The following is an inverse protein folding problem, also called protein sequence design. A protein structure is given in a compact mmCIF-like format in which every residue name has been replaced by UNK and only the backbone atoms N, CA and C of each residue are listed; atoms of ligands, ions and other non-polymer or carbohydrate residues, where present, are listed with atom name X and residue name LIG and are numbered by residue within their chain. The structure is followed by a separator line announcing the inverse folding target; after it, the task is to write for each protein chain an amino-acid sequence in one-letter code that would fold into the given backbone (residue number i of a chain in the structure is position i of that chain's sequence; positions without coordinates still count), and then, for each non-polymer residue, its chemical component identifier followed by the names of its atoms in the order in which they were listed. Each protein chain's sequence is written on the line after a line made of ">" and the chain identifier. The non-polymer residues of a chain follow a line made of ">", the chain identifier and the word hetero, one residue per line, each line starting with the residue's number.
data_IF_757302570235
#
_entry.id   IF_757302570235
#
_cell.length_a   1.000
_cell.length_b   1.000
_cell.length_c   1.000
_cell.angle_alpha   90.00
_cell.angle_beta   90.00
_cell.angle_gamma   90.00
#
_symmetry.space_group_name_H-M   'P 1'
#
loop_
_entity.id
_entity.type
_entity.pdbx_description
1 polymer ?
#
# COMPACT_ATOMS: atom_id res chain seq x y z
N UNK A 1 0.48 -0.92 6.23
CA UNK A 1 1.35 0.04 5.92
C UNK A 1 1.84 1.05 4.78
N UNK A 2 0.82 0.75 3.55
CA UNK A 2 0.79 1.33 2.19
C UNK A 2 -0.23 2.59 2.68
N UNK A 3 -1.79 1.80 3.66
CA UNK A 3 -2.88 2.63 3.73
C UNK A 3 -1.93 3.94 4.48
N UNK A 4 -1.31 3.89 5.60
CA UNK A 4 -0.86 4.66 6.69
C UNK A 4 0.08 5.72 6.08
N UNK A 5 0.97 5.32 4.94
CA UNK A 5 1.77 6.03 4.21
C UNK A 5 1.12 6.68 3.18
N UNK A 6 -0.18 6.12 2.47
CA UNK A 6 -0.83 7.44 1.75
C UNK A 6 -1.31 8.37 2.30
N UNK A 7 -1.86 8.13 3.26
CA UNK A 7 -2.79 9.04 3.83
C UNK A 7 -1.98 10.42 4.33
N UNK A 8 -1.01 10.26 4.47
CA UNK A 8 -0.06 12.00 4.27
C UNK A 8 -0.10 12.92 2.71
N UNK A 9 0.15 11.79 1.90
CA UNK A 9 0.16 11.86 0.68
C UNK A 9 -1.10 12.45 0.34
N UNK A 10 -2.26 11.62 0.86
CA UNK A 10 -3.62 12.24 0.34
C UNK A 10 -4.04 13.68 1.25
N UNK A 11 -3.74 13.73 2.09
CA UNK A 11 -3.77 14.99 2.75
C UNK A 11 -3.19 16.15 2.09
N UNK A 12 -1.56 15.91 2.29
CA UNK A 12 -1.02 16.79 1.24
C UNK A 12 -1.87 17.26 0.13
N UNK A 13 -2.31 16.63 -0.68
CA UNK A 13 -2.53 16.63 -1.89
C UNK A 13 -4.05 17.54 -1.84
N UNK A 14 -4.61 16.80 -0.90
CA UNK A 14 -6.48 17.55 -0.75
C UNK A 14 -6.28 19.00 -0.19
N UNK A 15 -5.44 19.24 0.77
CA UNK A 15 -5.38 20.64 1.58
C UNK A 15 -4.26 21.47 1.50
N UNK A 16 -2.78 21.16 1.20
CA UNK A 16 -2.08 21.68 1.07
C UNK A 16 -1.26 22.06 -0.57
N UNK A 17 -1.78 21.20 -1.61
CA UNK A 17 -1.13 21.32 -2.72
C UNK A 17 -1.88 22.31 -3.71
N UNK A 18 -2.89 22.57 -3.48
CA UNK A 18 -3.47 23.72 -3.94
C UNK A 18 -3.46 23.75 -5.21
N UNK A 19 -3.35 24.73 -6.22
CA UNK A 19 -3.22 24.21 -8.04
C UNK A 19 -2.79 23.48 -8.34
N UNK A 20 -1.23 23.28 -7.36
CA UNK A 20 -0.56 22.21 -8.49
C UNK A 20 -0.75 20.62 -7.57
N UNK A 21 -1.89 20.23 -6.75
CA UNK A 21 -2.63 18.91 -6.69
C UNK A 21 -2.92 17.71 -7.95
N UNK A 22 -2.78 18.34 -8.94
CA UNK A 22 -2.98 17.87 -10.09
C UNK A 22 -1.29 17.06 -10.48
N UNK A 23 -0.42 18.21 -10.16
CA UNK A 23 0.72 18.12 -11.11
C UNK A 23 1.61 17.28 -9.82
N UNK A 24 1.03 17.32 -8.58
CA UNK A 24 1.64 16.16 -7.82
C UNK A 24 0.88 14.41 -7.68
N UNK A 25 -0.12 14.87 -8.18
CA UNK A 25 -1.20 13.82 -8.69
C UNK A 25 -0.48 12.84 -9.87
N UNK A 26 -0.26 13.19 -10.75
CA UNK A 26 0.23 13.14 -12.15
C UNK A 26 1.93 12.51 -11.30
N UNK A 27 2.83 13.54 -10.81
CA UNK A 27 3.99 12.61 -10.81
C UNK A 27 3.97 11.74 -9.98
N UNK A 28 2.73 11.50 -8.86
CA UNK A 28 3.03 9.86 -8.22
C UNK A 28 2.85 8.72 -8.79
N UNK A 29 2.12 9.32 -10.34
CA UNK A 29 1.43 8.16 -11.09
C UNK A 29 1.95 7.99 -11.99
N UNK A 30 2.82 8.57 -12.77
CA UNK A 30 3.96 8.80 -13.92
C UNK A 30 4.60 7.23 -13.86
N UNK A 31 5.23 6.98 -12.50
CA UNK A 31 5.87 5.59 -12.51
C UNK A 31 5.17 4.04 -12.82
N UNK A 32 3.55 4.12 -12.54
CA UNK A 32 2.82 3.59 -12.53
C UNK A 32 2.20 3.19 -13.98
N UNK A 33 2.83 3.63 -14.76
CA UNK A 33 2.58 3.72 -16.10
C UNK A 33 3.29 2.49 -16.90
N UNK A 34 4.42 2.43 -16.25
CA UNK A 34 5.27 0.81 -16.78
C UNK A 34 4.36 -0.45 -16.01
N UNK A 35 5.03 -1.62 -16.56
CA UNK A 35 4.14 -2.56 -16.01
C UNK A 35 4.86 -2.88 -14.95
N UNK A 36 3.67 -3.76 -14.41
CA UNK A 36 4.19 -4.14 -12.68
C UNK A 36 5.42 -5.03 -12.55
N UNK A 37 5.68 -6.10 -13.26
CA UNK A 37 6.43 -6.91 -13.14
C UNK A 37 8.22 -6.59 -13.33
N UNK A 38 7.80 -5.07 -14.24
CA UNK A 38 9.14 -4.13 -14.70
C UNK A 38 9.66 -3.74 -13.20
N UNK A 39 8.16 -2.63 -12.79
CA UNK A 39 9.01 -2.06 -11.56
C UNK A 39 9.37 -3.96 -10.35
N UNK A 40 8.62 -4.32 -10.14
CA UNK A 40 9.10 -5.19 -9.27
C UNK A 40 10.85 -5.90 -9.44
N UNK A 41 11.14 -6.04 -10.70
CA UNK A 41 12.44 -6.38 -10.72
C UNK A 41 13.30 -5.29 -10.87
N UNK A 42 13.14 -4.06 -11.15
CA UNK A 42 13.71 -2.66 -10.48
C UNK A 42 14.12 -2.76 -8.94
N UNK A 43 13.17 -2.99 -8.58
CA UNK A 43 13.00 -2.93 -7.55
C UNK A 43 14.20 -4.52 -6.10
N UNK A 44 13.94 -5.55 -7.33
CA UNK A 44 15.18 -6.66 -7.56
C UNK A 44 16.58 -6.09 -7.50
N UNK A 45 16.86 -5.20 -8.22
CA UNK A 45 18.14 -5.04 -8.88
C UNK A 45 17.85 -3.68 -7.92
N UNK A 46 17.38 -2.45 -7.20
CA UNK A 46 17.94 -1.94 -6.46
C UNK A 46 18.61 -1.83 -5.04
N UNK A 47 17.44 -3.27 -4.50
CA UNK A 47 17.67 -4.08 -3.28
C UNK A 47 18.71 -4.81 -3.38
N UNK A 48 19.46 -5.15 -4.77
CA UNK A 48 20.85 -6.16 -4.53
C UNK A 48 22.10 -5.70 -3.50
N UNK A 49 22.92 -6.60 -3.52
CA UNK A 49 24.27 -5.86 -3.03
C UNK A 49 24.59 -4.87 -3.81
N UNK A 50 25.02 -5.40 -5.37
CA UNK A 50 25.41 -4.35 -6.19
C UNK A 50 24.12 -2.95 -6.77
N UNK A 51 23.26 -2.77 -5.96
CA UNK A 51 21.95 -2.05 -6.50
C UNK A 51 22.52 -0.53 -5.96
N UNK A 52 21.55 0.27 -6.23
CA UNK A 52 21.30 1.92 -6.32
C UNK A 52 21.44 1.81 -4.34
N UNK A 53 21.21 1.43 -3.91
CA UNK A 53 20.53 1.65 -2.16
C UNK A 53 21.90 1.42 -2.02
N UNK A 54 22.78 0.32 -1.85
CA UNK A 54 24.03 -0.14 -1.20
C UNK A 54 24.88 0.43 -1.62
N UNK A 55 25.17 1.02 -3.26
CA UNK A 55 25.88 1.64 -3.99
C UNK A 55 26.29 3.13 -3.30
N UNK A 56 24.90 4.05 -3.47
CA UNK A 56 24.91 5.19 -2.73
C UNK A 56 25.35 5.23 -0.96
N UNK A 57 24.52 4.33 -0.31
CA UNK A 57 25.09 4.31 1.27
C UNK A 57 26.68 3.94 1.04
N UNK A 58 27.20 3.17 0.74
CA UNK A 58 28.73 3.17 0.34
C UNK A 58 29.49 4.23 -0.11
N UNK A 59 29.13 4.98 -1.18
CA UNK A 59 29.48 5.55 -2.11
C UNK A 59 29.56 7.43 -0.29
N UNK A 60 28.04 7.37 0.38
CA UNK A 60 28.36 8.37 1.45
C UNK A 60 29.07 7.96 2.24
N UNK A 61 29.47 7.48 2.55
CA UNK A 61 30.93 6.40 3.99
C UNK A 61 29.64 5.72 4.95
N UNK A 62 28.74 5.75 4.68
CA UNK A 62 27.61 5.38 6.17
C UNK A 62 27.53 3.50 6.44
N UNK A 63 28.20 3.33 5.17
CA UNK A 63 28.40 1.37 5.42
C UNK A 63 29.62 1.35 4.48
N UNK A 64 30.41 0.59 5.47
CA UNK A 64 31.77 -0.48 4.31
C UNK A 64 31.25 -1.38 3.41
N UNK A 65 29.95 -2.14 4.08
CA UNK A 65 29.69 -3.44 3.03
C UNK A 65 28.57 -3.80 2.62
N UNK A 66 27.96 -4.00 1.60
CA UNK A 66 26.31 -4.28 1.47
C UNK A 66 25.72 -4.59 2.38
N UNK A 67 24.68 -3.86 2.64
CA UNK A 67 23.43 -4.55 3.19
C UNK A 67 22.78 -5.58 2.57
N UNK A 68 23.28 -7.16 3.03
CA UNK A 68 22.75 -8.23 2.25
C UNK A 68 21.53 -8.47 2.56
N UNK A 69 21.00 -7.89 4.23
CA UNK A 69 19.52 -8.29 4.74
C UNK A 69 18.51 -7.11 3.58
N UNK A 70 18.88 -6.50 2.72
CA UNK A 70 18.07 -5.68 2.01
C UNK A 70 17.01 -6.62 0.85
N UNK A 71 17.46 -7.70 0.46
CA UNK A 71 17.06 -8.53 -0.57
C UNK A 71 16.80 -9.86 -0.25
N UNK A 72 15.35 -10.75 -0.52
CA UNK A 72 15.35 -12.01 -0.46
C UNK A 72 15.08 -12.48 1.30
N UNK A 73 14.53 -11.69 1.62
CA UNK A 73 13.29 -11.73 2.33
C UNK A 73 12.51 -11.12 2.88
N UNK A 74 11.50 -10.82 3.83
CA UNK A 74 9.86 -10.36 4.16
C UNK A 74 9.95 -8.71 4.15
N UNK A 75 11.12 -8.16 4.75
CA UNK A 75 11.67 -7.08 4.39
C UNK A 75 11.72 -6.38 2.87
N UNK A 76 12.04 -6.80 2.12
CA UNK A 76 12.09 -6.77 0.73
C UNK A 76 10.65 -6.96 -0.03
N UNK A 77 9.79 -7.95 0.23
CA UNK A 77 8.19 -8.09 -0.59
C UNK A 77 7.21 -7.07 0.37
N UNK A 78 7.27 -6.29 1.78
CA UNK A 78 6.55 -5.19 2.06
C UNK A 78 6.86 -4.07 1.30
N UNK A 79 8.37 -3.51 1.26
CA UNK A 79 8.53 -1.96 0.97
C UNK A 79 8.08 -1.99 -0.46
N UNK A 80 8.59 -3.52 -1.54
CA UNK A 80 8.03 -2.81 -3.08
C UNK A 80 6.05 -3.22 -2.83
N UNK A 81 5.67 -3.90 -2.40
CA UNK A 81 4.24 -3.96 -2.16
C UNK A 81 4.00 -2.44 -1.55
N UNK A 82 4.47 -1.59 -0.69
CA UNK A 82 3.59 -0.27 -0.35
C UNK A 82 4.00 0.22 -1.41
N UNK A 83 5.34 0.39 -1.95
CA UNK A 83 5.48 1.17 -3.49
C UNK A 83 4.79 0.74 -4.60
N UNK A 84 4.47 -0.16 -4.66
CA UNK A 84 3.01 -0.59 -5.75
C UNK A 84 1.58 -0.13 -5.27
N UNK A 85 1.11 -0.09 -4.07
CA UNK A 85 -0.12 0.16 -3.59
C UNK A 85 0.02 1.34 -3.22
N UNK A 86 0.50 2.61 -2.92
CA UNK A 86 0.84 3.63 -2.33
C UNK A 86 -0.23 4.75 -3.53
N UNK A 87 -0.36 4.62 -4.52
CA UNK A 87 -1.12 5.71 -5.45
C UNK A 87 -2.22 5.28 -5.48
N UNK A 88 -2.48 4.11 -5.68
CA UNK A 88 -4.21 3.13 -5.78
C UNK A 88 -4.82 3.48 -4.46
N UNK A 89 -3.82 3.52 -3.41
CA UNK A 89 -4.76 3.66 -2.13
C UNK A 89 -4.94 5.13 -1.74
N UNK A 90 -3.75 6.01 -2.08
CA UNK A 90 -4.38 7.63 -2.26
C UNK A 90 -5.48 8.48 -3.08
N UNK A 91 -5.85 7.64 -3.87
CA UNK A 91 -7.10 8.18 -4.65
C UNK A 91 -8.27 8.02 -3.77
N UNK A 92 -8.75 7.31 -3.19
CA UNK A 92 -9.95 6.80 -2.57
C UNK A 92 -9.91 7.64 -1.25
N UNK A 93 -8.37 8.10 -0.90
CA UNK A 93 -8.08 8.66 0.32
C UNK A 93 -8.63 10.39 0.34
N UNK A 94 -7.90 10.64 -0.94
CA UNK A 94 -7.95 12.04 -1.73
C UNK A 94 -9.30 12.89 -1.91
N UNK A 95 -10.25 11.67 -2.78
CA UNK A 95 -11.50 11.67 -2.77
C UNK A 95 -11.96 11.93 -1.67
N UNK A 96 -11.90 11.35 -0.30
CA UNK A 96 -13.02 11.49 0.90
C UNK A 96 -12.25 13.05 1.57
N UNK A 97 -11.17 13.21 1.53
CA UNK A 97 -10.42 14.43 2.04
C UNK A 97 -10.69 15.58 1.55
N UNK A 98 -10.99 15.67 0.03
CA UNK A 98 -11.33 16.42 -0.95
C UNK A 98 -13.13 17.29 -0.55
N UNK A 99 -13.61 15.89 0.07
CA UNK A 99 -15.06 16.16 0.27
C UNK A 99 -15.20 16.40 1.77
N UNK A 100 -14.43 16.68 2.07
CA UNK A 100 -14.54 17.50 3.93
C UNK A 100 -14.74 19.31 3.38
N UNK A 101 -15.65 19.53 3.79
CA UNK A 101 -16.24 21.10 3.76
C UNK A 101 -15.30 21.46 4.43
N UNK A 102 -14.22 22.68 3.98
CA UNK A 102 -13.43 23.43 4.96
C UNK A 102 -14.28 24.65 5.95
N UNK A 103 -15.25 25.03 5.79
CA UNK A 103 -16.05 25.75 7.34
C UNK A 103 -15.93 25.15 8.31
N UNK A 104 -15.89 23.47 8.29
CA UNK A 104 -15.60 22.78 10.01
C UNK A 104 -14.29 22.71 10.36
N UNK A 105 -13.02 23.37 9.36
CA UNK A 105 -12.26 23.38 10.08
C UNK A 105 -12.13 24.90 11.27
N UNK A 106 -12.45 26.48 10.58
CA UNK A 106 -12.87 27.48 10.54
C UNK A 106 -13.77 27.62 11.96
N UNK A 107 -14.63 26.91 11.84
CA UNK A 107 -15.86 26.59 12.98
C UNK A 107 -15.02 25.80 14.19
N UNK A 108 -14.18 24.89 14.12
CA UNK A 108 -13.29 24.30 15.00
C UNK A 108 -12.41 25.31 15.23
N UNK A 109 -11.71 26.34 14.70
CA UNK A 109 -10.92 27.02 15.18
C UNK A 109 -11.06 27.94 16.41
N UNK A 110 -12.26 28.61 15.70
CA UNK A 110 -13.60 29.44 16.49
C UNK A 110 -13.50 28.38 17.70
N UNK A 111 -14.01 27.83 18.10
CA UNK A 111 -14.21 26.94 18.79
C UNK A 111 -12.81 26.70 19.99
N UNK A 112 -11.67 27.19 19.72
CA UNK A 112 -10.65 26.94 20.12
C UNK A 112 -9.75 25.67 20.13
N UNK A 113 -10.29 24.90 19.03
CA UNK A 113 -9.79 23.73 18.84
C UNK A 113 -8.44 23.67 17.66
N UNK A 114 -7.67 22.97 18.60
CA UNK A 114 -5.74 22.90 18.44
C UNK A 114 -5.61 22.02 16.96
N UNK A 115 -4.88 22.13 15.88
CA UNK A 115 -4.76 21.05 14.99
C UNK A 115 -4.83 20.13 14.75
N UNK A 116 -4.04 19.16 15.86
CA UNK A 116 -4.02 17.75 16.18
C UNK A 116 -5.65 17.29 16.85
N UNK A 117 -6.41 18.49 17.39
CA UNK A 117 -7.73 18.03 17.61
C UNK A 117 -8.50 17.80 16.53
N UNK A 118 -8.09 18.98 15.76
CA UNK A 118 -9.18 18.63 14.19
C UNK A 118 -8.77 18.01 13.76
N UNK A 119 -7.72 16.94 13.59
CA UNK A 119 -7.32 16.20 12.70
C UNK A 119 -7.64 15.00 13.31
N UNK A 120 -7.79 14.73 14.79
CA UNK A 120 -8.05 13.28 15.06
C UNK A 120 -9.98 13.34 15.25
N UNK A 121 -10.54 14.37 15.30
CA UNK A 121 -12.05 14.75 15.59
C UNK A 121 -12.95 15.46 14.42
N UNK A 122 -12.61 15.97 13.19
CA UNK A 122 -12.78 16.13 12.12
C UNK A 122 -12.37 15.43 10.46
N UNK A 123 -10.65 15.61 10.48
CA UNK A 123 -10.48 15.01 9.44
C UNK A 123 -10.13 13.82 9.33
N UNK A 124 -9.11 12.64 10.34
CA UNK A 124 -9.49 10.57 10.46
C UNK A 124 -10.50 10.34 10.33
N UNK A 125 -11.95 10.91 11.20
CA UNK A 125 -13.03 10.54 10.91
C UNK A 125 -13.87 10.61 9.31
N UNK A 126 -13.94 11.67 8.96
CA UNK A 126 -14.65 11.97 8.30
C UNK A 126 -14.09 11.52 6.85
N UNK A 127 -12.31 11.11 6.74
CA UNK A 127 -11.53 10.65 5.77
C UNK A 127 -11.84 9.02 6.09
N UNK A 128 -12.21 8.27 6.78
CA UNK A 128 -12.36 6.76 7.15
C UNK A 128 -12.86 6.85 6.63
N UNK A 129 -13.98 6.50 5.60
CA UNK A 129 -14.58 5.87 4.47
C UNK A 129 -13.57 5.73 3.43
N UNK A 130 -13.12 6.85 2.98
CA UNK A 130 -12.21 6.41 1.96
C UNK A 130 -10.63 6.03 2.00
N UNK A 131 -10.28 5.89 3.63
CA UNK A 131 -9.41 5.58 4.09
C UNK A 131 -9.46 3.63 3.93
N UNK A 132 -10.87 3.62 4.44
CA UNK A 132 -11.14 1.73 4.26
C UNK A 132 -11.17 1.12 2.79
N UNK A 133 -12.01 2.67 1.85
CA UNK A 133 -11.70 1.89 0.58
C UNK A 133 -10.45 1.56 -0.05
N UNK A 134 -9.69 2.59 0.16
CA UNK A 134 -8.19 2.56 -0.11
C UNK A 134 -7.84 1.07 1.06
N UNK A 135 -7.51 0.87 1.86
CA UNK A 135 -7.24 -0.32 2.19
C UNK A 135 -7.43 -1.55 1.54
N UNK A 136 -9.07 -1.63 1.88
CA UNK A 136 -9.46 -3.14 0.77
C UNK A 136 -8.90 -3.13 -0.89
N UNK A 137 -8.71 -1.89 -1.28
CA UNK A 137 -8.34 -2.33 -2.45
C UNK A 137 -6.57 -2.09 -3.00
N UNK A 138 -6.05 -2.24 -1.86
CA UNK A 138 -4.96 -2.93 -1.55
C UNK A 138 -4.79 -4.29 -0.91
N UNK A 139 -5.22 -4.56 0.00
CA UNK A 139 -5.86 -5.94 0.86
C UNK A 139 -5.56 -6.88 -0.07
N UNK A 140 -7.34 -6.63 -0.79
CA UNK A 140 -7.67 -8.16 -1.58
C UNK A 140 -6.81 -8.46 -2.26
N UNK A 141 -5.95 -8.10 -3.22
CA UNK A 141 -4.98 -8.42 -4.69
C UNK A 141 -3.58 -9.06 -3.29
N UNK A 142 -3.03 -8.22 -2.43
CA UNK A 142 -2.39 -8.31 -1.90
C UNK A 142 -2.31 -9.94 -0.91
N UNK A 143 -3.34 -10.20 -0.80
CA UNK A 143 -3.11 -11.77 -0.12
C UNK A 143 -3.23 -12.70 -1.21
N UNK A 144 -3.43 -12.44 -2.27
CA UNK A 144 -3.15 -13.31 -3.31
C UNK A 144 -2.04 -12.72 -4.29
N UNK A 145 -0.99 -12.30 -3.59
CA UNK A 145 0.18 -11.78 -4.32
C UNK A 145 1.37 -12.70 -4.57
N UNK A 146 1.82 -13.49 -5.27
CA UNK A 146 2.67 -14.30 -5.64
C UNK A 146 4.15 -13.37 -6.68
N UNK A 147 3.86 -12.84 -7.45
CA UNK A 147 4.73 -12.40 -8.42
C UNK A 147 6.19 -11.73 -7.42
N UNK A 148 5.49 -10.71 -6.86
CA UNK A 148 6.27 -10.21 -5.68
C UNK A 148 7.28 -10.71 -4.74
N UNK A 149 7.06 -11.36 -3.90
CA UNK A 149 7.24 -12.38 -2.75
C UNK A 149 8.46 -13.72 -3.90
N UNK A 150 7.98 -14.25 -4.85
CA UNK A 150 8.95 -14.84 -5.87
C UNK A 150 10.35 -14.25 -6.24
N UNK A 151 9.89 -12.44 -6.77
CA UNK A 151 11.27 -12.34 -6.93
C UNK A 151 12.17 -11.72 -6.08
N UNK A 152 11.41 -11.07 -4.74
CA UNK A 152 12.44 -10.30 -3.95
C UNK A 152 12.41 -10.94 -2.52
N UNK A 153 11.36 -12.08 -2.36
CA UNK A 153 11.11 -12.90 -1.00
C UNK A 153 12.12 -13.49 -0.41
N UNK A 154 12.58 -14.55 -1.75
CA UNK A 154 13.23 -15.48 -1.46
C UNK A 154 12.63 -16.90 -0.73
N UNK A 155 12.95 -17.17 -0.06
CA UNK A 155 12.27 -18.76 1.08
C UNK A 155 11.77 -17.93 1.92
N UNK A 156 12.72 -16.94 2.58
CA UNK A 156 12.03 -16.23 4.23
C UNK A 156 10.88 -15.40 3.96
N UNK A 157 10.69 -14.90 2.21
CA UNK A 157 9.42 -14.08 1.68
C UNK A 157 8.58 -14.45 1.58
N UNK A 158 8.56 -15.46 1.62
CA UNK A 158 7.24 -16.36 0.82
C UNK A 158 5.68 -16.28 1.43
N UNK A 159 4.82 -16.35 0.30
CA UNK A 159 3.55 -16.27 0.76
C UNK A 159 2.48 -17.04 0.40
N UNK A 160 1.29 -16.77 1.28
CA UNK A 160 0.22 -18.01 1.02
C UNK A 160 0.08 -18.28 -0.61
N UNK A 161 0.38 -17.13 -1.33
CA UNK A 161 -0.04 -17.44 -3.22
C UNK A 161 1.12 -17.86 -3.71
N UNK A 162 1.97 -17.90 -3.27
CA UNK A 162 3.53 -18.81 -3.52
C UNK A 162 3.16 -20.16 -3.59
N UNK A 163 2.65 -20.59 -2.03
CA UNK A 163 1.98 -21.98 -1.80
C UNK A 163 1.12 -22.35 -2.84
N UNK A 164 0.25 -22.14 -2.87
CA UNK A 164 -0.93 -21.94 -4.03
C UNK A 164 -0.31 -22.62 -5.53
N UNK A 165 0.37 -21.52 -5.92
CA UNK A 165 1.14 -21.67 -7.28
C UNK A 165 2.21 -22.59 -7.47
N UNK A 166 2.75 -22.94 -5.95
CA UNK A 166 3.56 -24.05 -6.37
C UNK A 166 3.34 -25.49 -6.52
N UNK A 167 1.65 -25.30 -5.80
CA UNK A 167 0.77 -26.24 -6.26
C UNK A 167 0.31 -27.07 -7.46
N UNK A 168 -0.25 -26.05 -8.52
CA UNK A 168 -0.31 -25.80 -9.79
C UNK A 168 0.65 -25.70 -10.77
N UNK A 169 1.83 -25.15 -9.97
CA UNK A 169 3.06 -25.48 -10.85
C UNK A 169 3.77 -26.54 -10.58
N UNK A 170 5.20 -26.28 -9.96
CA UNK A 170 6.27 -27.27 -9.15
C UNK A 170 5.50 -28.92 -9.23
N UNK A 171 4.33 -29.06 -7.88
CA UNK A 171 4.32 -29.85 -7.78
C UNK A 171 2.92 -31.42 -8.48
N UNK A 172 2.37 -30.33 -9.34
CA UNK A 172 1.48 -30.81 -10.48
C UNK A 172 -0.04 -31.19 -9.45
N UNK A 173 -0.07 -30.60 -8.60
CA UNK A 173 -1.19 -31.38 -8.06
C UNK A 173 -2.50 -29.94 -7.76
N UNK A 174 -3.23 -29.83 -8.90
CA UNK A 174 -4.41 -29.19 -8.72
C UNK A 174 -5.69 -29.09 -8.33
N UNK A 175 -5.55 -30.32 -7.67
CA UNK A 175 -6.90 -30.56 -6.78
C UNK A 175 -6.22 -29.61 -5.22
N UNK A 176 -5.21 -29.85 -5.02
CA UNK A 176 -4.74 -29.11 -3.63
C UNK A 176 -4.65 -27.66 -3.56
N UNK A 177 -4.00 -27.30 -4.44
CA UNK A 177 -4.30 -25.76 -5.38
C UNK A 177 -5.46 -25.14 -5.15
N UNK A 178 -6.27 -25.83 -6.14
CA UNK A 178 -7.92 -25.72 -5.86
C UNK A 178 -8.59 -25.37 -4.63
N UNK A 179 -8.26 -25.95 -3.48
CA UNK A 179 -8.63 -26.25 -2.54
C UNK A 179 -8.05 -25.05 -1.74
N UNK A 180 -6.59 -25.09 -1.77
CA UNK A 180 -6.19 -24.01 -1.09
C UNK A 180 -6.58 -22.54 -1.21
N UNK A 181 -7.01 -22.09 -2.83
CA UNK A 181 -7.60 -21.04 -3.24
C UNK A 181 -8.89 -21.09 -3.23
N UNK A 182 -9.47 -21.95 -2.75
CA UNK A 182 -10.65 -21.55 -2.16
C UNK A 182 -10.90 -21.36 -0.59
N UNK A 183 -10.22 -22.05 0.13
CA UNK A 183 -9.44 -21.65 1.61
C UNK A 183 -9.32 -20.08 1.90
N UNK A 184 -8.43 -18.95 0.76
CA UNK A 184 -7.93 -18.10 0.79
C UNK A 184 -8.91 -17.33 0.40
N UNK A 185 -9.72 -17.61 -0.99
CA UNK A 185 -10.79 -16.84 -0.73
C UNK A 185 -11.94 -16.13 0.29
N UNK A 186 -12.55 -17.72 1.49
CA UNK A 186 -13.28 -17.59 1.58
C UNK A 186 -13.08 -16.97 2.75
N UNK A 187 -11.37 -16.77 3.65
CA UNK A 187 -11.00 -16.54 4.25
C UNK A 187 -10.70 -14.60 4.05
N UNK A 188 -10.51 -14.33 3.05
CA UNK A 188 -10.39 -12.61 1.95
C UNK A 188 -12.16 -12.56 2.04
N UNK A 189 -12.77 -13.02 1.98
CA UNK A 189 -14.51 -12.87 2.10
C UNK A 189 -15.00 -12.65 3.72
N UNK A 190 -14.02 -13.29 4.56
CA UNK A 190 -14.49 -13.28 5.99
C UNK A 190 -14.04 -12.20 6.06
N UNK A 191 -13.02 -11.39 6.06
CA UNK A 191 -12.14 -10.39 6.48
C UNK A 191 -13.06 -9.36 5.78
N UNK A 192 -13.30 -9.40 4.90
CA UNK A 192 -14.12 -8.07 3.84
C UNK A 192 -15.59 -8.13 4.62
N UNK A 193 -16.38 -9.15 4.72
CA UNK A 193 -17.93 -8.90 5.32
C UNK A 193 -17.97 -8.50 6.42
N UNK A 194 -16.69 -9.27 7.35
CA UNK A 194 -16.78 -8.63 8.49
C UNK A 194 -16.15 -7.12 8.84
N UNK A 195 -15.63 -6.42 8.34
CA UNK A 195 -15.27 -5.06 7.86
C UNK A 195 -16.25 -4.11 7.62
N UNK A 196 -17.10 -4.60 6.64
CA UNK A 196 -18.55 -4.35 6.39
C UNK A 196 -19.63 -3.77 7.22
N UNK A 197 -19.35 -4.88 7.81
CA UNK A 197 -20.21 -4.95 8.96
C UNK A 197 -20.11 -3.83 10.32
N UNK A 198 -19.05 -3.73 10.42
CA UNK A 198 -18.62 -2.63 11.55
C UNK A 198 -18.47 -1.39 10.32
N UNK A 199 -18.46 -1.21 9.57
CA UNK A 199 -18.71 -0.21 8.67
C UNK A 199 -20.00 0.11 7.91
N UNK A 200 -20.66 0.91 8.18
CA UNK A 200 -22.33 1.17 7.33
C UNK A 200 -21.93 1.23 6.26
N UNK A 201 -22.23 0.60 4.93
CA UNK A 201 -21.87 0.77 3.85
C UNK A 201 -22.49 2.24 2.92
N UNK A 202 -23.40 2.65 3.60
CA UNK A 202 -23.60 3.96 3.05
C UNK A 202 -23.12 5.65 3.74
N UNK A 203 -21.88 5.33 4.08
CA UNK A 203 -20.73 5.80 4.52
C UNK A 203 -19.52 5.80 3.56
N UNK A 204 -19.49 4.95 2.86
CA UNK A 204 -18.98 4.31 1.74
C UNK A 204 -18.84 5.21 0.81
N UNK A 205 -20.33 5.76 0.04
CA UNK A 205 -21.16 6.06 -1.40
C UNK A 205 -20.93 7.24 -1.05
#
# INVERSE_FOLDING_TARGET
>A
AATILAFPVGYFLAFKAGKRAGVYLALLLVPFWTSFLLRVMAWKVMLGSNGVINSLLISAGAITEPLQFLLYNRFAVIVTLIYVWIPFVTLPILAALQRIDRSLFEAAADLGATPPRRFWRITLPLALPGVLAGFFMCFIPTVGEYVTPLLVGGSAGSMYGNLIQDFFGKAANWPLGAAMSLIMLAGTLAVVSFALKIINPRDLV
#
